data_IF_544802413629
#
_entry.id   IF_544802413629
#
_cell.length_a   1.000
_cell.length_b   1.000
_cell.length_c   1.000
_cell.angle_alpha   90.00
_cell.angle_beta   90.00
_cell.angle_gamma   90.00
#
_symmetry.space_group_name_H-M   'P 1'
#
loop_
_entity.id
_entity.type
_entity.pdbx_description
1 polymer ?
#
# COMPACT_ATOMS: atom_id res chain seq x y z
N UNK A 1 18.02 -0.72 -3.49
CA UNK A 1 17.03 -0.60 -2.46
C UNK A 1 16.08 0.28 -3.03
N UNK A 2 15.15 0.60 -3.49
CA UNK A 2 13.49 1.70 -3.97
C UNK A 2 12.96 2.34 -2.88
N UNK A 3 11.81 3.28 -3.05
CA UNK A 3 11.33 3.42 -1.80
C UNK A 3 9.77 3.50 -2.39
N UNK A 4 8.57 2.97 -2.03
CA UNK A 4 7.50 2.96 -2.57
C UNK A 4 6.78 3.62 -1.40
N UNK A 5 6.03 5.06 -1.44
CA UNK A 5 5.22 5.51 -0.32
C UNK A 5 3.72 4.98 -1.12
N UNK A 6 3.04 4.19 0.61
CA UNK A 6 1.84 4.43 0.74
C UNK A 6 1.00 5.21 0.52
N UNK A 7 -0.47 5.96 0.39
CA UNK A 7 -0.78 6.66 0.85
C UNK A 7 -2.49 6.42 1.51
N UNK A 8 -2.77 6.74 2.66
CA UNK A 8 -3.83 5.86 3.72
C UNK A 8 -5.01 6.63 3.13
N UNK A 9 -6.20 5.93 3.20
CA UNK A 9 -7.45 6.26 3.07
C UNK A 9 -8.41 6.29 3.76
N UNK A 10 -9.37 6.63 4.40
CA UNK A 10 -10.43 5.91 4.78
C UNK A 10 -9.80 5.18 6.60
N UNK A 11 -10.54 4.33 7.04
CA UNK A 11 -10.25 3.68 7.97
C UNK A 11 -8.56 3.81 8.57
N UNK A 12 -7.86 3.79 7.54
CA UNK A 12 -6.49 3.10 7.40
C UNK A 12 -6.04 4.54 7.63
N UNK A 13 -6.09 5.54 7.77
CA UNK A 13 -5.83 6.91 8.49
C UNK A 13 -5.73 6.55 9.72
N UNK A 14 -6.74 6.21 10.49
CA UNK A 14 -6.88 5.94 11.80
C UNK A 14 -6.23 5.00 12.43
N UNK A 15 -5.72 3.74 11.91
CA UNK A 15 -5.31 2.51 11.93
C UNK A 15 -3.50 3.13 11.92
N UNK A 16 -3.45 3.39 11.06
CA UNK A 16 -1.97 3.97 11.03
C UNK A 16 -1.30 5.44 11.51
N UNK A 17 -1.98 5.97 12.00
CA UNK A 17 -1.82 7.42 12.69
C UNK A 17 -1.28 8.18 11.91
N UNK A 18 -1.14 8.32 10.27
CA UNK A 18 -0.54 8.69 9.36
C UNK A 18 -1.02 8.94 8.21
N UNK A 19 -0.64 9.98 7.45
CA UNK A 19 -1.36 10.18 6.27
C UNK A 19 -0.64 9.03 5.34
N UNK A 20 0.53 8.85 5.49
CA UNK A 20 1.74 8.11 4.41
C UNK A 20 2.67 7.10 4.77
N UNK A 21 2.97 6.30 4.23
CA UNK A 21 4.07 5.48 4.72
C UNK A 21 5.40 5.00 3.79
N UNK A 22 6.11 5.29 3.90
CA UNK A 22 7.29 4.47 2.82
C UNK A 22 8.01 3.89 3.22
N UNK A 23 8.40 2.53 2.39
CA UNK A 23 8.89 1.31 2.54
C UNK A 23 10.20 1.34 1.58
N UNK A 24 11.20 0.56 2.24
CA UNK A 24 11.96 0.80 1.03
C UNK A 24 11.99 -1.44 0.75
N UNK A 25 12.41 -1.10 -0.70
CA UNK A 25 12.20 -3.02 -1.29
C UNK A 25 13.13 -2.84 -2.51
N UNK A 26 13.36 -4.05 -3.16
CA UNK A 26 14.17 -4.29 -4.25
C UNK A 26 13.57 -3.56 -5.47
N UNK A 27 14.54 -3.03 -6.16
CA UNK A 27 13.26 -2.94 -7.69
C UNK A 27 13.88 -3.74 -8.41
N UNK A 28 13.42 -4.61 -9.69
CA UNK A 28 11.69 -4.05 -9.61
C UNK A 28 11.19 -5.13 -8.57
N UNK A 29 9.80 -4.83 -7.94
CA UNK A 29 9.13 -5.30 -7.29
C UNK A 29 7.84 -5.59 -7.48
N UNK A 30 7.15 -6.15 -6.86
CA UNK A 30 5.71 -6.67 -7.61
C UNK A 30 4.97 -5.84 -5.51
N UNK A 31 3.85 -5.54 -6.52
CA UNK A 31 3.03 -4.79 -5.58
C UNK A 31 2.79 -5.42 -4.31
N UNK A 32 2.69 -7.07 -4.52
CA UNK A 32 2.65 -7.98 -3.43
C UNK A 32 3.83 -7.70 -2.57
N UNK A 33 4.66 -7.58 -2.96
CA UNK A 33 5.92 -7.93 -2.26
C UNK A 33 6.11 -5.96 -1.48
N UNK A 34 5.86 -4.98 -1.73
CA UNK A 34 5.54 -3.73 -1.10
C UNK A 34 5.11 -3.96 -0.17
N UNK A 35 3.38 -4.16 -0.52
CA UNK A 35 2.34 -4.86 0.38
C UNK A 35 3.21 -5.23 1.75
N UNK A 36 3.91 -6.66 1.89
CA UNK A 36 4.17 -7.40 2.48
C UNK A 36 5.72 -6.55 3.67
N UNK A 37 6.28 -5.79 2.76
CA UNK A 37 7.31 -4.68 3.28
C UNK A 37 6.30 -3.36 4.53
N UNK A 38 5.70 -3.16 3.85
CA UNK A 38 4.42 -2.54 4.46
C UNK A 38 4.07 -3.09 6.18
N UNK A 39 3.31 -4.29 5.75
CA UNK A 39 2.47 -5.20 6.92
C UNK A 39 4.01 -5.08 8.36
N UNK A 40 5.13 -5.91 7.32
CA UNK A 40 6.37 -5.91 8.32
C UNK A 40 6.42 -4.45 8.96
N UNK A 41 6.30 -3.68 8.21
CA UNK A 41 6.73 -2.24 9.12
C UNK A 41 5.42 -1.39 10.06
N UNK A 42 4.35 -1.88 9.78
CA UNK A 42 3.22 -1.87 10.41
C UNK A 42 2.07 -2.81 10.29
N UNK A 43 2.66 -3.61 11.17
CA UNK A 43 1.19 -5.08 11.68
C UNK A 43 0.63 -4.84 11.46
N UNK A 44 0.11 -3.40 12.40
CA UNK A 44 -1.47 -3.91 12.48
C UNK A 44 -2.75 -3.60 11.36
N UNK A 45 -1.64 -2.90 10.56
CA UNK A 45 -2.29 -2.78 8.97
C UNK A 45 -2.76 -4.24 8.13
N UNK A 46 -1.92 -4.94 8.74
CA UNK A 46 -1.69 -6.67 8.03
C UNK A 46 -3.46 -6.92 7.33
N UNK A 47 -4.22 -7.26 8.28
CA UNK A 47 -5.44 -7.85 7.92
C UNK A 47 -6.31 -6.80 7.10
N UNK A 48 -6.13 -5.30 7.52
CA UNK A 48 -6.63 -4.01 6.23
C UNK A 48 -6.17 -4.44 4.84
N UNK A 49 -4.74 -4.18 4.96
CA UNK A 49 -3.83 -4.13 3.23
C UNK A 49 -4.47 -5.46 2.86
N UNK A 50 -4.81 -6.44 3.43
CA UNK A 50 -5.24 -7.80 2.29
C UNK A 50 -6.70 -7.46 1.77
N UNK A 51 -7.01 -6.78 2.14
CA UNK A 51 -8.72 -6.45 1.38
C UNK A 51 -8.66 -4.74 0.64
N UNK A 52 -7.39 -4.08 0.53
CA UNK A 52 -7.40 -2.92 -0.08
C UNK A 52 -6.97 -3.10 -1.24
N UNK A 53 -8.25 -1.90 -2.17
CA UNK A 53 -7.11 -1.97 -3.45
C UNK A 53 -6.40 -1.27 -3.60
N UNK A 54 -5.99 -1.09 -4.65
CA UNK A 54 -3.95 -0.19 -4.76
C UNK A 54 -4.65 0.74 -5.80
N UNK A 55 -4.06 1.87 -6.13
CA UNK A 55 -3.96 2.88 -7.48
C UNK A 55 -3.01 3.33 -7.38
N UNK A 56 -2.63 3.62 -8.70
CA UNK A 56 -1.33 4.76 -8.72
C UNK A 56 -2.11 5.86 -9.34
N UNK A 57 -2.28 6.83 -9.23
CA UNK A 57 -2.88 8.11 -9.93
C UNK A 57 -4.78 7.66 -9.69
N UNK A 58 -5.12 7.87 -10.71
CA UNK A 58 -6.33 7.59 -11.02
C UNK A 58 -6.57 5.58 -11.58
N UNK A 59 -5.15 5.72 -11.73
CA UNK A 59 -5.38 3.75 -12.26
C UNK A 59 -5.14 2.87 -11.34
N UNK A 60 -6.46 1.70 -11.05
CA UNK A 60 -6.13 0.31 -10.43
C UNK A 60 -4.86 -0.39 -10.50
N UNK A 61 -4.13 -0.79 -9.57
CA UNK A 61 -3.07 -2.25 -9.80
C UNK A 61 -3.59 -3.28 -9.62
N UNK A 62 -2.74 -4.10 -9.76
CA UNK A 62 -3.17 -5.25 -9.01
C UNK A 62 -1.23 -5.59 -8.46
N UNK A 63 -1.58 -6.58 -7.61
CA UNK A 63 -0.76 -7.36 -6.66
C UNK A 63 0.30 -7.91 -7.04
N UNK A 64 0.23 -8.67 -8.46
CA UNK A 64 1.30 -9.48 -9.67
C UNK A 64 2.00 -8.28 -10.13
N UNK A 65 1.30 -6.62 -10.23
CA UNK A 65 1.89 -5.79 -11.24
C UNK A 65 3.25 -5.04 -10.43
N UNK A 66 4.75 -5.10 -11.62
CA UNK A 66 5.60 -4.67 -10.78
C UNK A 66 5.73 -3.03 -10.57
N UNK A 67 6.45 -2.93 -9.63
CA UNK A 67 6.95 -1.44 -9.02
C UNK A 67 7.94 -1.10 -9.59
N UNK A 68 8.45 -0.09 -10.14
CA UNK A 68 9.69 0.15 -10.71
C UNK A 68 10.20 1.16 -9.22
N UNK A 69 9.68 1.87 -8.71
CA UNK A 69 10.79 2.71 -7.97
C UNK A 69 10.07 4.02 -7.92
N UNK A 70 9.85 4.51 -6.67
CA UNK A 70 8.63 5.94 -6.37
C UNK A 70 8.18 6.12 -6.98
N UNK A 71 7.30 5.35 -6.80
CA UNK A 71 5.78 5.08 -6.90
C UNK A 71 5.13 5.50 -5.52
N UNK A 72 4.02 6.26 -5.88
CA UNK A 72 3.13 6.48 -4.55
C UNK A 72 1.56 5.66 -5.12
N UNK A 73 1.16 4.90 -3.85
CA UNK A 73 0.20 3.56 -3.88
C UNK A 73 -0.83 4.07 -3.01
N UNK A 74 -1.72 4.60 -3.85
CA UNK A 74 -2.71 4.71 -2.63
C UNK A 74 -3.32 3.48 -2.34
N UNK A 75 -4.28 3.28 -0.60
CA UNK A 75 -4.45 2.35 -0.65
C UNK A 75 -6.15 2.47 -0.17
N UNK A 76 -6.85 1.63 -0.63
CA UNK A 76 -8.53 2.24 -1.09
C UNK A 76 -9.21 1.06 0.03
N UNK A 77 -9.33 1.12 1.51
CA UNK A 77 -9.92 0.33 1.99
C UNK A 77 -11.57 -0.21 1.36
N UNK A 78 -12.26 -1.28 1.28
CA UNK A 78 -13.36 -1.28 0.75
C UNK A 78 -14.79 -0.57 1.73
N UNK A 79 -15.54 -0.36 1.32
CA UNK A 79 -16.75 0.59 1.27
C UNK A 79 -17.48 0.12 2.44
N UNK A 80 -17.08 0.26 3.59
CA UNK A 80 -18.24 -0.23 5.10
C UNK A 80 -19.75 0.07 5.02
N UNK A 81 -20.27 -1.10 4.45
CA UNK A 81 -21.56 -1.44 5.20
C UNK A 81 -22.34 -1.70 3.28
N UNK A 82 -21.34 -1.48 2.48
CA UNK A 82 -21.37 -1.47 0.73
C UNK A 82 -21.84 -2.28 0.45
#
# INVERSE_FOLDING_TARGET
>A
MTTITFEFHGQLLRLAGATTQAVSVPAPATLAAALDALAVARPELGTALARCACAIGDRLILRRDALQGGETVALLPPVAGG
#
